data_IF_650965940100
#
_entry.id   IF_650965940100
#
_cell.length_a   1.000
_cell.length_b   1.000
_cell.length_c   1.000
_cell.angle_alpha   90.00
_cell.angle_beta   90.00
_cell.angle_gamma   90.00
#
_symmetry.space_group_name_H-M   'P 1'
#
loop_
_entity.id
_entity.type
_entity.pdbx_description
1 polymer ?
#
# COMPACT_ATOMS: atom_id res chain seq x y z
N UNK A 1 -21.22 -27.83 -38.37
CA UNK A 1 -20.17 -26.75 -38.06
C UNK A 1 -20.96 -25.99 -36.60
N UNK A 2 -20.47 -26.60 -35.10
CA UNK A 2 -21.31 -25.93 -34.13
C UNK A 2 -20.52 -24.44 -33.79
N UNK A 3 -21.51 -23.20 -33.75
CA UNK A 3 -20.35 -22.18 -34.08
C UNK A 3 -19.37 -22.22 -32.25
N UNK A 4 -18.43 -21.84 -33.06
CA UNK A 4 -17.19 -21.40 -31.61
C UNK A 4 -17.86 -20.13 -30.85
N UNK A 5 -18.09 -20.73 -29.73
CA UNK A 5 -18.37 -19.65 -28.22
C UNK A 5 -17.12 -19.02 -28.47
N UNK A 6 -17.21 -17.18 -28.43
CA UNK A 6 -16.72 -16.50 -27.93
C UNK A 6 -15.63 -16.40 -26.32
N UNK A 7 -14.81 -15.94 -26.75
CA UNK A 7 -14.18 -16.43 -24.69
C UNK A 7 -14.84 -15.71 -23.92
N UNK A 8 -16.21 -14.96 -23.99
CA UNK A 8 -16.94 -13.94 -22.87
C UNK A 8 -17.95 -15.20 -22.61
N UNK A 9 -18.25 -15.57 -24.19
CA UNK A 9 -19.59 -16.59 -23.01
C UNK A 9 -19.14 -17.92 -23.16
N UNK A 10 -17.92 -18.34 -23.25
CA UNK A 10 -17.19 -19.57 -22.03
C UNK A 10 -17.17 -19.24 -21.16
N UNK A 11 -16.34 -18.01 -20.94
CA UNK A 11 -16.33 -17.20 -19.62
C UNK A 11 -17.68 -17.62 -19.05
N UNK A 12 -18.63 -17.22 -18.98
CA UNK A 12 -20.09 -17.16 -18.25
C UNK A 12 -20.65 -18.69 -18.27
N UNK A 13 -20.31 -19.12 -19.44
CA UNK A 13 -20.93 -21.12 -18.89
C UNK A 13 -19.81 -21.30 -18.15
N UNK A 14 -18.49 -21.16 -17.96
CA UNK A 14 -17.58 -22.31 -16.48
C UNK A 14 -18.12 -21.81 -15.20
N UNK A 15 -18.54 -20.30 -15.33
CA UNK A 15 -18.97 -19.54 -14.10
C UNK A 15 -20.32 -20.17 -13.36
N UNK A 16 -20.76 -20.63 -14.36
CA UNK A 16 -22.35 -21.28 -13.85
C UNK A 16 -22.59 -22.23 -14.01
N UNK A 17 -21.49 -23.59 -14.46
CA UNK A 17 -20.88 -24.77 -14.62
C UNK A 17 -20.32 -25.39 -13.10
N UNK A 18 -20.22 -24.35 -11.89
CA UNK A 18 -19.73 -24.59 -10.60
C UNK A 18 -20.13 -24.15 -9.77
N UNK A 19 -21.44 -23.47 -9.80
CA UNK A 19 -22.04 -23.14 -8.65
C UNK A 19 -23.85 -23.27 -8.57
N UNK A 20 -23.58 -24.49 -7.91
CA UNK A 20 -24.86 -25.44 -7.07
C UNK A 20 -25.83 -25.08 -5.61
N UNK A 21 -25.43 -23.61 -5.84
CA UNK A 21 -25.88 -22.93 -4.19
C UNK A 21 -25.94 -21.44 -3.95
N UNK A 22 -27.11 -21.16 -4.90
CA UNK A 22 -27.54 -19.90 -4.48
C UNK A 22 -27.17 -18.42 -4.34
N UNK A 23 -25.99 -18.24 -4.85
CA UNK A 23 -25.35 -16.68 -5.06
C UNK A 23 -24.19 -16.99 -6.40
N UNK A 24 -24.15 -16.09 -7.18
CA UNK A 24 -23.74 -16.18 -8.54
C UNK A 24 -22.38 -15.05 -8.25
N UNK A 25 -21.93 -15.02 -6.96
CA UNK A 25 -20.44 -14.06 -6.75
C UNK A 25 -19.58 -14.91 -6.84
N UNK A 26 -18.70 -14.38 -6.88
CA UNK A 26 -16.96 -15.25 -6.41
C UNK A 26 -16.79 -14.61 -5.50
N UNK A 27 -16.56 -15.59 -4.35
CA UNK A 27 -16.35 -15.65 -2.81
C UNK A 27 -15.13 -15.28 -2.19
N UNK A 28 -14.65 -14.42 -1.99
CA UNK A 28 -13.22 -14.38 -1.38
C UNK A 28 -13.14 -13.99 0.13
N UNK A 29 -12.00 -14.60 0.29
CA UNK A 29 -11.64 -14.26 2.04
C UNK A 29 -10.71 -13.94 2.21
N UNK A 30 -10.92 -12.77 2.52
CA UNK A 30 -9.40 -12.14 3.08
C UNK A 30 -8.77 -12.77 4.48
N UNK A 31 -7.32 -12.60 4.00
CA UNK A 31 -7.02 -13.16 5.70
C UNK A 31 -5.69 -11.91 6.19
N UNK A 32 -5.96 -11.40 7.09
CA UNK A 32 -4.95 -10.12 7.62
C UNK A 32 -5.00 -9.71 9.41
N UNK A 33 -4.23 -8.34 9.20
CA UNK A 33 -3.84 -8.67 10.90
C UNK A 33 -5.16 -7.85 11.53
N UNK A 34 -6.20 -6.90 10.79
CA UNK A 34 -6.97 -6.11 10.97
C UNK A 34 -7.19 -4.99 9.99
N UNK A 35 -8.29 -4.47 10.19
CA UNK A 35 -8.84 -3.17 9.14
C UNK A 35 -8.13 -1.82 9.91
N UNK A 36 -7.04 -2.08 10.27
CA UNK A 36 -6.52 -0.23 10.56
C UNK A 36 -5.80 0.09 9.09
N UNK A 37 -5.39 1.82 9.93
CA UNK A 37 -5.23 2.17 8.62
C UNK A 37 -3.42 2.18 8.04
N UNK A 38 -3.36 1.17 7.47
CA UNK A 38 -2.22 0.13 7.32
C UNK A 38 -1.73 0.25 5.74
N UNK A 39 -0.93 0.46 5.07
CA UNK A 39 -0.61 0.27 3.44
C UNK A 39 -1.42 -1.00 3.20
N UNK A 40 -1.53 -2.23 3.54
CA UNK A 40 -1.87 -3.18 2.90
C UNK A 40 -3.71 -2.90 3.14
N UNK A 41 -4.08 -2.51 4.20
CA UNK A 41 -5.36 -2.53 4.57
C UNK A 41 -6.08 -1.17 3.78
N UNK A 42 -4.95 -0.32 3.44
CA UNK A 42 -5.61 0.76 2.80
C UNK A 42 -6.03 0.10 1.32
N UNK A 43 -4.95 -0.35 0.81
CA UNK A 43 -4.97 -1.09 -0.59
C UNK A 43 -6.15 -1.89 -0.45
N UNK A 44 -6.19 -2.69 0.40
CA UNK A 44 -7.92 -3.73 0.48
C UNK A 44 -9.13 -2.65 0.41
N UNK A 45 -8.82 -1.66 0.94
CA UNK A 45 -10.48 -0.65 1.25
C UNK A 45 -10.62 0.00 -0.85
N UNK A 46 -9.14 0.48 -1.48
CA UNK A 46 -9.29 0.48 -2.24
C UNK A 46 -9.60 -0.14 -3.28
N UNK A 47 -9.52 -1.48 -3.19
CA UNK A 47 -10.13 -2.74 -4.23
C UNK A 47 -11.10 -3.20 -3.75
N UNK A 48 -11.71 -2.98 -2.59
CA UNK A 48 -13.05 -3.48 -2.20
C UNK A 48 -13.77 -1.73 -3.43
N UNK A 49 -13.78 -1.18 -2.95
CA UNK A 49 -14.27 0.60 -3.10
C UNK A 49 -14.61 0.41 -4.40
N UNK A 50 -13.47 -0.37 -5.30
CA UNK A 50 -13.57 -0.15 -6.71
C UNK A 50 -13.99 -1.48 -7.50
N UNK A 51 -14.00 -2.64 -6.69
CA UNK A 51 -14.03 -3.86 -7.50
C UNK A 51 -15.71 -4.46 -7.73
N UNK A 52 -15.95 -4.59 -9.06
CA UNK A 52 -17.26 -5.70 -9.61
C UNK A 52 -17.74 -6.08 -8.61
N UNK A 53 -18.84 -5.36 -7.34
CA UNK A 53 -19.35 -6.04 -5.94
C UNK A 53 -20.62 -7.46 -6.73
N UNK A 54 -21.25 -6.77 -8.13
CA UNK A 54 -22.19 -7.85 -8.25
C UNK A 54 -21.81 -9.19 -8.54
N UNK A 55 -20.18 -8.79 -9.11
CA UNK A 55 -19.58 -9.98 -9.42
C UNK A 55 -18.60 -10.89 -8.34
N UNK A 56 -18.29 -10.04 -7.37
CA UNK A 56 -17.15 -10.16 -6.56
C UNK A 56 -17.47 -10.42 -4.55
N UNK A 57 -17.78 -11.05 -4.38
CA UNK A 57 -18.39 -10.72 -2.53
C UNK A 57 -16.89 -10.62 -1.91
N UNK A 58 -16.09 -9.82 -1.23
CA UNK A 58 -15.40 -9.72 -0.46
C UNK A 58 -15.24 -9.81 1.46
N UNK A 59 -14.73 -11.09 1.74
CA UNK A 59 -15.06 -11.29 3.46
C UNK A 59 -13.33 -11.34 3.87
N UNK A 60 -13.22 -10.76 5.62
CA UNK A 60 -12.23 -10.40 6.19
C UNK A 60 -11.98 -11.73 7.29
N UNK A 61 -11.12 -12.10 7.13
CA UNK A 61 -10.63 -12.85 9.17
C UNK A 61 -9.21 -11.89 9.37
N UNK A 62 -9.30 -11.40 10.54
CA UNK A 62 -8.67 -10.27 11.05
C UNK A 62 -8.10 -11.33 12.59
N UNK A 63 -7.07 -10.77 12.60
CA UNK A 63 -6.61 -11.48 13.54
C UNK A 63 -6.37 -10.87 15.30
N UNK A 64 -7.31 -10.01 15.32
CA UNK A 64 -8.02 -9.08 16.50
C UNK A 64 -9.15 -8.77 16.71
N UNK A 65 -9.74 -8.57 17.81
CA UNK A 65 -11.36 -8.02 18.43
C UNK A 65 -11.45 -6.42 18.33
N UNK A 66 -10.57 -6.11 18.58
CA UNK A 66 -10.80 -4.38 18.70
C UNK A 66 -11.05 -4.26 17.23
N UNK A 67 -12.01 -3.16 17.34
CA UNK A 67 -12.45 -2.32 15.85
C UNK A 67 -10.94 -1.92 15.15
N UNK A 68 -11.40 -2.08 13.73
CA UNK A 68 -10.22 -1.17 12.41
C UNK A 68 -11.02 -0.36 12.57
N UNK A 69 -10.11 0.64 12.29
CA UNK A 69 -10.53 1.98 11.56
C UNK A 69 -11.50 1.81 9.97
N UNK A 70 -11.50 1.01 9.53
CA UNK A 70 -11.75 0.37 8.05
C UNK A 70 -13.27 -0.60 8.21
N UNK A 71 -13.54 -0.95 9.42
CA UNK A 71 -14.58 -2.06 10.08
C UNK A 71 -15.94 -1.11 9.39
N UNK A 72 -16.28 -0.24 9.80
CA UNK A 72 -17.81 0.13 10.07
C UNK A 72 -18.09 0.51 8.14
N UNK A 73 -17.01 0.92 7.34
CA UNK A 73 -17.26 0.68 5.50
C UNK A 73 -16.96 -0.16 5.30
N UNK A 74 -16.27 -1.67 5.96
CA UNK A 74 -15.95 -2.85 4.98
C UNK A 74 -17.94 -3.31 5.25
N UNK A 75 -18.34 -2.95 6.56
CA UNK A 75 -19.75 -3.50 6.82
C UNK A 75 -20.54 -3.27 5.88
N UNK A 76 -20.77 -1.77 5.61
CA UNK A 76 -21.83 -0.81 4.64
C UNK A 76 -21.43 -1.15 2.81
N UNK A 77 -20.31 -2.32 2.92
CA UNK A 77 -20.52 -2.95 1.53
C UNK A 77 -20.90 -4.51 1.20
N UNK A 78 -21.33 -4.91 2.84
CA UNK A 78 -22.13 -5.94 2.69
C UNK A 78 -21.10 -6.80 2.72
N UNK A 79 -19.74 -6.39 3.20
CA UNK A 79 -18.59 -7.48 3.03
C UNK A 79 -19.01 -8.00 5.09
N UNK A 80 -17.90 -8.68 5.28
CA UNK A 80 -18.11 -9.38 6.44
C UNK A 80 -16.77 -9.34 7.27
N UNK A 81 -16.84 -8.83 8.58
CA UNK A 81 -15.53 -9.15 9.12
C UNK A 81 -15.74 -10.36 10.08
N UNK A 82 -14.81 -10.76 10.17
CA UNK A 82 -14.60 -12.45 10.99
C UNK A 82 -13.47 -12.25 11.82
N UNK A 83 -13.29 -12.31 13.46
CA UNK A 83 -12.03 -12.46 14.67
C UNK A 83 -11.93 -14.40 14.30
N UNK A 84 -10.53 -14.26 13.69
CA UNK A 84 -10.17 -15.91 13.75
C UNK A 84 -8.88 -15.78 14.74
N UNK A 85 -8.72 -15.50 15.77
CA UNK A 85 -7.67 -15.31 17.20
C UNK A 85 -6.93 -16.50 17.04
N UNK A 86 -5.65 -16.10 18.44
CA UNK A 86 -4.67 -17.08 18.45
C UNK A 86 -3.40 -17.26 17.56
N UNK A 87 -3.09 -16.72 16.37
CA UNK A 87 -2.42 -16.92 15.42
C UNK A 87 -1.19 -17.74 15.85
N UNK A 88 -0.39 -17.72 17.38
CA UNK A 88 0.55 -17.93 18.02
C UNK A 88 0.07 -19.37 18.52
N UNK A 89 -0.99 -19.67 18.36
CA UNK A 89 -1.33 -21.05 19.12
C UNK A 89 -2.34 -21.84 17.93
N UNK A 90 -1.40 -22.91 16.96
CA UNK A 90 -1.65 -23.04 15.89
C UNK A 90 -2.85 -24.15 15.98
N UNK A 91 -3.34 -24.60 16.97
CA UNK A 91 -4.41 -25.82 16.76
C UNK A 91 -5.82 -25.09 17.08
N UNK A 92 -5.57 -24.04 17.97
CA UNK A 92 -7.13 -23.07 18.63
C UNK A 92 -6.94 -22.50 16.96
N UNK A 93 -6.26 -22.04 16.46
CA UNK A 93 -6.32 -21.20 15.25
C UNK A 93 -6.89 -22.24 13.85
N UNK A 94 -5.62 -23.30 13.93
CA UNK A 94 -7.26 -24.39 13.07
C UNK A 94 -8.24 -24.72 13.27
N UNK A 95 -8.97 -24.46 14.67
CA UNK A 95 -10.13 -25.23 14.74
C UNK A 95 -11.07 -24.12 14.37
N UNK A 96 -10.60 -22.58 14.78
CA UNK A 96 -11.60 -21.07 14.64
C UNK A 96 -11.27 -20.97 12.98
N UNK A 97 -10.57 -21.09 12.44
CA UNK A 97 -10.24 -21.23 10.80
C UNK A 97 -11.40 -21.95 10.13
N UNK A 98 -10.90 -23.33 10.41
CA UNK A 98 -12.29 -24.19 9.96
C UNK A 98 -13.54 -23.93 10.46
N UNK A 99 -13.81 -23.17 11.00
CA UNK A 99 -14.83 -23.29 11.84
C UNK A 99 -15.51 -21.89 10.75
N UNK A 100 -15.15 -21.12 10.59
CA UNK A 100 -15.36 -19.58 9.56
C UNK A 100 -15.57 -20.21 8.17
N UNK A 101 -14.62 -21.16 7.96
CA UNK A 101 -14.40 -21.87 6.41
C UNK A 101 -16.13 -22.51 6.09
N UNK A 102 -16.69 -23.03 7.49
CA UNK A 102 -17.71 -23.61 7.81
C UNK A 102 -19.35 -22.95 7.53
N UNK A 103 -19.11 -21.95 8.44
CA UNK A 103 -19.76 -21.20 9.18
C UNK A 103 -20.37 -20.43 7.57
N UNK A 104 -19.36 -19.74 7.28
CA UNK A 104 -19.45 -18.22 6.68
C UNK A 104 -19.09 -18.29 5.00
N UNK A 105 -18.81 -19.86 4.35
CA UNK A 105 -18.47 -20.76 3.61
C UNK A 105 -19.61 -21.07 2.47
N UNK A 106 -19.33 -21.36 1.43
CA UNK A 106 -18.42 -22.15 0.49
C UNK A 106 -17.62 -20.55 0.28
N UNK A 107 -16.34 -20.95 0.28
CA UNK A 107 -15.28 -19.32 -0.66
C UNK A 107 -14.68 -20.29 -1.70
N UNK A 108 -14.31 -19.55 -2.52
CA UNK A 108 -13.74 -19.71 -4.12
C UNK A 108 -12.21 -19.20 -3.54
N UNK A 109 -12.16 -18.53 -3.24
CA UNK A 109 -10.54 -17.36 -3.00
C UNK A 109 -10.39 -17.40 -1.49
N UNK A 110 -9.33 -18.17 -1.01
CA UNK A 110 -8.54 -17.42 0.16
C UNK A 110 -6.99 -16.76 -0.15
N UNK A 111 -7.50 -15.62 0.20
CA UNK A 111 -6.20 -14.39 0.02
C UNK A 111 -5.77 -13.98 0.98
N UNK A 112 -4.51 -14.94 1.60
CA UNK A 112 -3.73 -14.47 2.46
C UNK A 112 -2.70 -13.21 2.95
N UNK A 113 -2.59 -12.31 3.63
CA UNK A 113 -2.05 -11.18 3.39
C UNK A 113 -0.70 -11.21 4.73
N UNK A 114 -1.12 -12.32 5.14
CA UNK A 114 -0.21 -12.50 6.78
C UNK A 114 1.64 -12.73 6.87
N UNK A 115 1.68 -12.52 5.43
CA UNK A 115 3.49 -12.88 5.41
C UNK A 115 3.69 -14.38 5.01
N UNK A 116 4.88 -14.85 6.04
CA UNK A 116 5.24 -16.01 6.14
C UNK A 116 3.98 -17.30 6.68
N UNK A 117 3.36 -16.48 7.80
CA UNK A 117 1.94 -17.45 8.43
C UNK A 117 0.81 -17.71 7.19
N UNK A 118 0.98 -17.01 5.90
CA UNK A 118 0.32 -17.30 4.71
C UNK A 118 0.38 -19.01 4.56
N UNK A 119 1.78 -19.27 4.93
CA UNK A 119 1.95 -20.75 4.58
C UNK A 119 1.17 -21.94 5.32
N UNK A 120 0.42 -21.32 6.55
CA UNK A 120 -0.29 -22.21 7.93
C UNK A 120 -1.94 -22.28 6.82
N UNK A 121 -2.14 -20.79 7.14
CA UNK A 121 -3.45 -20.40 6.39
C UNK A 121 -3.80 -21.05 5.06
N UNK A 122 -2.93 -21.13 3.96
CA UNK A 122 -3.07 -22.10 3.11
C UNK A 122 -3.43 -23.38 3.05
N UNK A 123 -2.37 -23.87 4.01
CA UNK A 123 -2.28 -25.17 4.10
C UNK A 123 -3.94 -25.37 4.57
N UNK A 124 -4.45 -24.60 5.56
CA UNK A 124 -5.77 -25.54 6.52
C UNK A 124 -6.82 -25.11 5.28
N UNK A 125 -6.86 -23.79 4.15
CA UNK A 125 -7.32 -23.21 3.26
C UNK A 125 -8.14 -24.69 2.18
N UNK A 126 -6.65 -25.19 2.22
CA UNK A 126 -6.10 -26.31 0.57
C UNK A 126 -7.20 -27.51 1.49
N UNK A 127 -6.98 -28.15 2.97
CA UNK A 127 -7.45 -29.34 3.85
C UNK A 127 -8.73 -29.19 3.80
N UNK A 128 -9.86 -27.47 3.93
CA UNK A 128 -11.11 -27.66 3.81
C UNK A 128 -11.75 -27.61 2.36
N UNK A 129 -11.10 -27.44 1.27
CA UNK A 129 -11.24 -28.02 -0.19
C UNK A 129 -11.35 -26.56 -0.89
N UNK A 130 -10.99 -25.29 -0.23
CA UNK A 130 -10.82 -24.14 -1.14
C UNK A 130 -10.07 -24.61 -2.18
N UNK A 131 -10.54 -24.12 -3.79
CA UNK A 131 -10.12 -24.43 -4.63
C UNK A 131 -8.75 -23.65 -5.00
N UNK A 132 -8.82 -21.86 -4.57
CA UNK A 132 -8.09 -20.94 -4.84
C UNK A 132 -7.59 -20.50 -3.86
N UNK A 133 -6.07 -20.41 -3.71
CA UNK A 133 -5.13 -20.22 -2.53
C UNK A 133 -4.31 -18.97 -2.49
N UNK A 134 -4.40 -17.52 -2.44
CA UNK A 134 -3.26 -17.08 -2.67
C UNK A 134 -2.42 -16.04 -1.74
N UNK A 135 -1.11 -16.77 -1.36
CA UNK A 135 0.17 -15.82 -0.77
C UNK A 135 0.07 -14.41 -1.08
N UNK A 136 0.12 -13.14 -0.57
CA UNK A 136 0.19 -11.90 -1.37
C UNK A 136 1.23 -11.22 -0.24
N UNK A 137 2.44 -10.85 -0.65
CA UNK A 137 3.31 -10.31 0.33
C UNK A 137 3.30 -8.53 -0.14
N UNK A 138 3.68 -8.29 1.03
CA UNK A 138 3.63 -6.32 0.68
C UNK A 138 5.04 -5.58 1.02
N UNK A 139 5.73 -6.21 1.64
CA UNK A 139 6.98 -5.83 2.36
C UNK A 139 8.17 -6.86 2.05
N UNK A 140 9.60 -6.41 1.83
CA UNK A 140 10.44 -6.87 1.67
C UNK A 140 11.08 -7.42 2.81
N UNK A 141 10.92 -8.51 3.23
CA UNK A 141 11.55 -8.94 5.23
C UNK A 141 12.92 -9.50 5.23
N UNK A 142 13.70 -9.59 4.45
CA UNK A 142 15.41 -10.08 3.73
C UNK A 142 15.90 -9.80 5.06
N UNK A 143 16.05 -8.43 5.40
CA UNK A 143 16.78 -8.04 6.65
C UNK A 143 16.46 -8.26 7.77
N UNK A 144 15.34 -8.22 7.91
CA UNK A 144 15.06 -8.71 9.36
C UNK A 144 14.59 -10.46 9.61
N UNK A 145 14.54 -11.47 8.32
CA UNK A 145 14.93 -12.53 8.52
C UNK A 145 16.23 -12.89 8.38
N UNK A 146 17.40 -12.14 8.35
CA UNK A 146 18.62 -12.39 8.82
C UNK A 146 19.12 -12.11 10.28
N UNK A 147 18.52 -11.55 10.85
CA UNK A 147 18.46 -10.96 12.09
C UNK A 147 17.89 -11.95 13.18
N UNK A 148 17.57 -13.33 12.93
CA UNK A 148 16.33 -14.16 13.78
C UNK A 148 17.69 -15.52 14.03
N UNK A 149 16.91 -15.54 15.06
CA UNK A 149 17.95 -17.29 15.80
C UNK A 149 17.82 -18.25 15.02
N UNK A 150 18.67 -19.20 15.37
CA UNK A 150 17.98 -20.68 14.36
C UNK A 150 16.36 -21.04 14.37
N UNK A 151 15.87 -21.43 15.51
CA UNK A 151 14.26 -21.49 15.38
C UNK A 151 13.53 -20.37 14.60
N UNK A 152 13.67 -19.11 15.10
CA UNK A 152 13.19 -18.34 13.46
C UNK A 152 13.19 -18.27 11.88
N UNK A 153 14.68 -19.25 12.03
CA UNK A 153 15.07 -19.33 10.50
C UNK A 153 14.34 -21.13 10.04
N UNK A 154 13.85 -21.79 10.92
CA UNK A 154 13.81 -23.32 10.68
C UNK A 154 12.17 -22.74 10.44
N UNK A 155 11.16 -22.02 11.27
CA UNK A 155 10.08 -21.64 10.97
C UNK A 155 9.90 -20.85 10.01
N UNK A 156 10.58 -19.40 9.37
CA UNK A 156 10.32 -19.27 8.16
C UNK A 156 10.65 -20.56 6.70
N UNK A 157 11.98 -21.08 6.74
CA UNK A 157 11.97 -22.04 6.06
C UNK A 157 10.67 -22.78 5.68
N UNK A 158 10.53 -23.25 6.86
CA UNK A 158 9.19 -24.15 6.99
C UNK A 158 7.44 -23.54 6.09
N UNK A 159 7.44 -22.33 6.86
CA UNK A 159 6.22 -21.49 5.87
C UNK A 159 6.68 -21.26 4.41
N UNK A 160 7.48 -20.88 3.97
CA UNK A 160 8.02 -20.53 2.60
C UNK A 160 7.77 -22.24 1.95
N UNK A 161 8.34 -23.03 2.50
CA UNK A 161 8.09 -24.49 1.69
C UNK A 161 6.33 -24.98 1.89
N UNK A 162 5.91 -24.39 2.84
CA UNK A 162 4.34 -24.74 3.15
C UNK A 162 3.61 -23.63 2.01
N UNK A 163 4.50 -22.35 1.62
CA UNK A 163 3.78 -21.31 0.46
C UNK A 163 3.75 -22.13 -0.53
N UNK A 164 5.18 -22.58 -1.27
CA UNK A 164 5.36 -22.68 -2.70
C UNK A 164 4.61 -24.30 -2.61
N UNK A 165 4.10 -25.04 -1.56
CA UNK A 165 3.44 -26.32 -1.75
C UNK A 165 1.43 -25.85 -1.81
N UNK A 166 1.31 -25.18 -0.99
CA UNK A 166 0.00 -24.79 -1.15
C UNK A 166 -0.79 -24.06 -1.59
N UNK A 167 -0.05 -22.99 -2.02
CA UNK A 167 -0.51 -21.74 -2.67
C UNK A 167 -0.89 -22.20 -4.07
N UNK A 168 -1.83 -21.65 -5.08
CA UNK A 168 -2.23 -21.63 -6.03
C UNK A 168 -1.55 -20.80 -7.04
N UNK A 169 -1.10 -19.49 -6.19
CA UNK A 169 -0.40 -18.12 -6.66
C UNK A 169 -0.20 -17.63 -6.06
N UNK A 170 1.21 -17.03 -5.95
CA UNK A 170 1.60 -15.65 -5.12
C UNK A 170 1.92 -14.62 -6.03
N UNK A 171 1.09 -13.58 -5.08
CA UNK A 171 1.15 -12.04 -5.45
C UNK A 171 2.11 -11.14 -4.40
N UNK A 172 3.01 -9.99 -4.73
CA UNK A 172 3.92 -8.91 -4.64
C UNK A 172 3.64 -7.69 -4.90
N UNK A 173 3.75 -7.14 -4.08
CA UNK A 173 3.51 -5.69 -4.48
C UNK A 173 4.83 -4.92 -5.32
N UNK A 174 6.08 -6.06 -5.28
CA UNK A 174 7.38 -5.55 -5.89
C UNK A 174 8.17 -6.61 -6.52
N UNK A 175 9.08 -6.93 -7.12
CA UNK A 175 10.24 -8.36 -7.37
C UNK A 175 10.61 -8.61 -5.79
N UNK A 176 11.56 -7.35 -5.21
CA UNK A 176 11.87 -7.90 -3.93
C UNK A 176 11.22 -8.56 -2.72
N UNK A 177 10.43 -8.03 -2.66
CA UNK A 177 7.98 -8.11 -2.04
C UNK A 177 8.64 -9.95 -2.46
N UNK A 178 8.40 -10.17 -3.88
CA UNK A 178 8.04 -11.33 -4.14
C UNK A 178 9.28 -12.39 -3.67
N UNK A 179 10.76 -12.22 -3.94
CA UNK A 179 12.04 -12.50 -3.83
C UNK A 179 11.79 -13.13 -2.32
N UNK A 180 11.53 -12.28 -1.23
CA UNK A 180 11.72 -12.11 -0.24
C UNK A 180 11.20 -13.50 0.45
N UNK A 181 9.68 -13.47 -0.19
CA UNK A 181 8.71 -14.84 -0.01
C UNK A 181 8.62 -16.11 -0.43
N UNK A 182 8.97 -16.11 -1.40
CA UNK A 182 9.24 -17.10 -2.79
C UNK A 182 10.29 -17.94 -3.01
N UNK A 183 11.43 -17.41 -2.64
CA UNK A 183 12.50 -17.90 -2.79
C UNK A 183 13.12 -16.81 -4.27
N UNK A 184 14.40 -17.24 -4.12
CA UNK A 184 15.38 -16.10 -5.23
C UNK A 184 14.90 -16.71 -6.90
N UNK A 185 14.22 -17.68 -6.73
CA UNK A 185 14.13 -18.34 -8.01
C UNK A 185 12.61 -17.85 -9.21
N UNK A 186 12.09 -17.12 -8.41
CA UNK A 186 10.64 -16.57 -8.31
C UNK A 186 10.05 -15.75 -10.06
N UNK A 187 11.24 -15.62 -10.66
CA UNK A 187 11.08 -15.14 -12.41
C UNK A 187 10.44 -16.38 -13.13
N UNK A 188 10.94 -17.51 -12.45
CA UNK A 188 10.98 -18.75 -13.18
C UNK A 188 9.75 -19.71 -13.01
N UNK A 189 8.94 -19.25 -12.07
CA UNK A 189 7.60 -19.88 -11.53
C UNK A 189 6.45 -18.96 -12.07
N UNK A 190 5.89 -19.17 -12.73
CA UNK A 190 4.35 -18.43 -13.44
C UNK A 190 3.23 -18.45 -12.75
N UNK A 191 3.54 -18.78 -11.34
CA UNK A 191 2.46 -19.07 -9.84
C UNK A 191 2.35 -17.10 -10.01
N UNK A 192 3.78 -16.91 -9.89
CA UNK A 192 4.34 -15.65 -8.88
C UNK A 192 4.59 -14.10 -10.03
N UNK A 193 3.62 -13.58 -8.92
CA UNK A 193 3.24 -12.27 -9.88
C UNK A 193 3.44 -11.08 -9.09
N UNK A 194 3.90 -9.97 -9.83
CA UNK A 194 3.91 -8.68 -9.51
C UNK A 194 2.12 -7.80 -9.40
N UNK A 195 1.80 -8.11 -8.51
CA UNK A 195 0.45 -6.69 -8.40
C UNK A 195 0.95 -5.52 -7.93
N UNK A 196 0.32 -4.50 -8.59
CA UNK A 196 0.72 -2.81 -8.47
C UNK A 196 -0.30 -2.45 -7.25
N UNK A 197 -0.02 -1.90 -6.19
CA UNK A 197 -0.95 -0.93 -5.58
C UNK A 197 -1.95 0.19 -6.77
N UNK A 198 -2.93 0.17 -6.55
CA UNK A 198 -3.74 0.51 -7.23
C UNK A 198 -4.39 1.91 -6.00
N UNK A 199 -3.97 3.40 -6.81
CA UNK A 199 -4.35 4.95 -6.56
C UNK A 199 -5.74 5.43 -6.89
N UNK A 200 -6.17 5.67 -6.06
CA UNK A 200 -7.44 6.30 -6.63
C UNK A 200 -7.15 7.73 -7.07
N UNK A 201 -7.50 8.27 -8.15
CA UNK A 201 -7.27 9.22 -8.78
C UNK A 201 -8.04 10.16 -8.53
N UNK A 202 -9.32 10.34 -8.13
CA UNK A 202 -10.97 11.21 -8.42
C UNK A 202 -10.10 11.98 -7.06
N UNK A 203 -9.56 11.86 -6.25
CA UNK A 203 -9.33 12.99 -5.01
C UNK A 203 -8.11 13.80 -5.32
N UNK A 204 -7.34 13.98 -6.70
CA UNK A 204 -6.69 14.75 -7.51
C UNK A 204 -7.10 15.49 -8.74
N UNK A 205 -8.36 15.20 -9.01
CA UNK A 205 -8.95 15.87 -9.62
C UNK A 205 -10.01 17.32 -9.31
N UNK A 206 -10.35 18.47 -10.25
CA UNK A 206 -10.87 19.24 -10.09
C UNK A 206 -9.87 20.60 -8.99
N UNK A 207 -10.28 21.69 -9.18
CA UNK A 207 -9.86 23.24 -8.34
C UNK A 207 -9.25 22.95 -6.79
N UNK A 208 -8.50 23.24 -6.89
CA UNK A 208 -8.27 23.56 -4.93
C UNK A 208 -7.88 25.11 -5.04
N UNK A 209 -8.87 25.18 -3.79
CA UNK A 209 -8.18 26.76 -3.48
C UNK A 209 -6.90 26.97 -2.43
N UNK A 210 -5.58 27.38 -2.74
CA UNK A 210 -4.64 27.02 -1.90
C UNK A 210 -4.35 27.77 -1.01
N UNK A 211 -5.08 29.21 -0.96
CA UNK A 211 -5.00 30.44 -0.10
C UNK A 211 -5.73 29.56 1.03
N UNK A 212 -7.09 28.81 1.06
CA UNK A 212 -7.75 28.66 2.11
C UNK A 212 -7.41 27.44 2.76
N UNK A 213 -6.16 26.13 1.89
CA UNK A 213 -6.08 25.35 2.48
C UNK A 213 -4.85 25.57 3.52
N UNK A 214 -4.21 26.76 2.86
CA UNK A 214 -2.87 27.72 3.68
C UNK A 214 -3.42 28.01 4.75
N UNK A 215 -4.45 29.05 4.53
CA UNK A 215 -5.10 29.50 5.58
C UNK A 215 -5.42 28.45 7.12
N UNK A 216 -5.81 27.62 6.56
CA UNK A 216 -6.69 26.54 7.47
C UNK A 216 -5.45 26.03 8.72
N UNK A 217 -4.52 25.92 7.99
CA UNK A 217 -2.92 25.51 8.88
C UNK A 217 -2.07 26.28 9.11
N UNK A 218 -2.17 27.59 9.16
CA UNK A 218 -1.78 29.08 9.63
C UNK A 218 -0.75 29.17 8.72
N UNK A 219 -0.31 28.72 7.24
CA UNK A 219 0.48 29.24 6.35
C UNK A 219 0.35 29.93 5.38
N UNK A 220 1.37 31.13 5.84
CA UNK A 220 1.20 32.61 5.07
C UNK A 220 1.31 31.80 3.05
N UNK A 221 0.43 32.52 2.46
CA UNK A 221 0.27 32.84 1.07
C UNK A 221 1.44 32.13 0.18
N UNK A 222 2.63 33.32 0.62
CA UNK A 222 3.79 33.49 0.18
C UNK A 222 4.76 32.69 0.83
N UNK A 223 4.75 31.73 1.15
CA UNK A 223 5.32 30.48 1.62
C UNK A 223 5.76 29.53 0.89
N UNK A 224 6.94 29.08 1.34
CA UNK A 224 7.89 28.02 0.65
C UNK A 224 7.66 26.76 1.58
N UNK A 225 6.50 25.75 0.95
CA UNK A 225 6.30 24.17 1.92
C UNK A 225 6.82 23.39 1.46
N UNK A 226 7.46 22.89 2.21
CA UNK A 226 8.14 21.31 1.88
C UNK A 226 7.11 20.85 2.88
N UNK A 227 6.52 20.04 2.12
CA UNK A 227 5.58 18.30 2.67
C UNK A 227 5.97 17.13 2.45
N UNK A 228 6.12 16.40 3.65
CA UNK A 228 5.96 15.32 4.42
C UNK A 228 5.24 14.43 4.48
N UNK A 229 4.54 13.09 4.48
CA UNK A 229 3.57 12.32 4.41
C UNK A 229 4.18 11.34 5.31
N UNK A 230 3.99 10.65 6.51
CA UNK A 230 4.81 9.51 7.23
C UNK A 230 3.97 9.15 8.23
N UNK A 231 4.16 7.78 8.84
CA UNK A 231 4.15 7.59 10.31
C UNK A 231 5.48 7.73 10.83
N UNK A 232 5.46 8.43 11.86
CA UNK A 232 6.89 8.73 12.97
C UNK A 232 7.50 7.48 13.35
N UNK A 233 8.11 6.99 12.25
CA UNK A 233 8.68 5.76 12.37
C UNK A 233 10.38 6.02 11.88
N UNK A 234 11.08 5.38 12.14
CA UNK A 234 12.50 5.35 11.90
C UNK A 234 12.91 5.35 10.75
N UNK A 235 12.15 4.90 9.99
CA UNK A 235 12.25 4.24 8.73
C UNK A 235 12.31 5.48 7.96
N UNK A 236 11.08 6.24 8.22
CA UNK A 236 10.72 7.47 7.24
C UNK A 236 11.62 8.99 7.46
N UNK A 237 12.63 8.33 8.47
CA UNK A 237 14.24 9.62 8.74
C UNK A 237 13.61 10.87 9.00
N UNK A 238 12.59 11.39 9.75
CA UNK A 238 12.16 12.34 10.53
C UNK A 238 13.12 13.29 10.91
N UNK A 239 13.68 12.56 11.71
CA UNK A 239 15.29 13.13 12.33
C UNK A 239 15.86 14.17 11.23
N UNK A 240 16.53 13.64 10.13
CA UNK A 240 16.72 14.16 9.01
C UNK A 240 16.32 14.67 7.81
N UNK A 241 14.86 14.53 7.63
CA UNK A 241 13.74 15.66 7.17
C UNK A 241 13.82 17.17 7.96
N UNK A 242 14.06 16.84 9.46
CA UNK A 242 14.37 18.57 10.34
C UNK A 242 15.60 18.92 9.98
N UNK A 243 17.10 18.16 10.26
CA UNK A 243 18.03 18.77 9.41
C UNK A 243 18.23 19.22 8.12
N UNK A 244 17.71 18.47 7.48
CA UNK A 244 17.41 19.66 5.80
C UNK A 244 16.60 20.80 6.06
N UNK A 245 15.50 21.13 6.63
CA UNK A 245 14.56 22.23 6.82
C UNK A 245 15.27 22.91 7.83
N UNK A 246 16.31 22.72 8.67
CA UNK A 246 17.36 23.86 9.06
C UNK A 246 18.02 24.37 8.18
N UNK A 247 18.73 24.06 7.47
CA UNK A 247 19.54 23.97 5.88
C UNK A 247 18.65 24.90 5.46
N UNK A 248 17.61 24.21 5.08
CA UNK A 248 16.55 25.08 3.81
C UNK A 248 16.33 26.84 4.49
N UNK A 249 15.68 26.28 5.52
CA UNK A 249 15.76 27.85 6.39
C UNK A 249 16.37 29.23 6.19
N UNK A 250 17.64 28.58 6.29
CA UNK A 250 18.96 29.63 6.50
C UNK A 250 19.05 30.51 4.87
N UNK A 251 18.14 29.91 3.57
CA UNK A 251 18.45 30.81 2.71
C UNK A 251 17.46 30.78 1.97
N UNK A 252 15.83 30.60 2.62
CA UNK A 252 14.48 30.61 2.21
C UNK A 252 13.93 30.78 3.89
N UNK A 253 14.12 32.26 4.15
CA UNK A 253 13.56 32.30 5.60
C UNK A 253 12.09 32.12 5.61
N UNK A 254 11.22 32.25 4.41
CA UNK A 254 9.70 31.68 4.27
C UNK A 254 9.26 30.74 4.60
N UNK A 255 10.24 29.85 4.09
CA UNK A 255 9.84 28.17 4.23
C UNK A 255 9.14 27.75 5.57
N UNK A 256 8.61 26.97 5.19
CA UNK A 256 7.72 25.81 6.21
C UNK A 256 7.96 24.54 6.00
N UNK A 257 7.65 23.74 6.79
CA UNK A 257 7.80 22.34 6.93
C UNK A 257 6.57 21.42 7.90
N UNK A 258 5.57 21.05 6.86
CA UNK A 258 4.63 20.28 6.94
C UNK A 258 4.39 18.86 7.20
N UNK A 259 4.43 18.51 7.90
CA UNK A 259 4.58 16.90 8.52
C UNK A 259 3.00 16.19 8.75
N UNK A 260 2.48 15.65 8.06
CA UNK A 260 1.33 14.96 8.22
C UNK A 260 1.62 13.28 8.62
N UNK A 261 0.92 12.72 9.43
CA UNK A 261 1.12 11.84 10.33
C UNK A 261 1.30 11.24 11.43
N UNK A 262 1.51 10.51 12.49
CA UNK A 262 1.54 10.10 13.87
C UNK A 262 2.77 9.27 13.81
N UNK A 263 2.74 9.27 15.11
CA UNK A 263 3.81 7.77 15.86
C UNK A 263 4.71 7.96 17.08
N UNK A 264 5.26 7.04 17.51
CA UNK A 264 6.21 6.67 18.61
C UNK A 264 7.06 8.27 18.83
N UNK A 265 8.05 8.54 17.59
CA UNK A 265 8.30 9.36 17.75
C UNK A 265 8.52 11.11 17.27
N UNK A 266 7.35 11.36 17.42
CA UNK A 266 6.14 12.57 16.94
C UNK A 266 6.57 13.49 18.34
N UNK A 267 6.62 13.04 19.38
CA UNK A 267 7.38 13.94 20.63
C UNK A 267 8.60 14.20 20.15
N UNK A 268 9.62 13.59 20.09
CA UNK A 268 10.97 13.76 19.72
C UNK A 268 11.53 14.29 18.62
N UNK A 269 10.47 14.61 17.84
CA UNK A 269 10.50 15.35 16.69
C UNK A 269 10.50 16.51 16.65
N UNK A 270 9.09 16.83 17.78
CA UNK A 270 9.02 18.23 18.25
C UNK A 270 9.92 19.15 19.25
N UNK A 271 10.18 18.37 19.91
CA UNK A 271 11.61 18.62 20.62
C UNK A 271 12.41 18.84 19.95
N UNK A 272 13.08 17.83 18.75
CA UNK A 272 14.03 19.09 17.86
C UNK A 272 14.01 19.93 17.02
N UNK A 273 12.72 19.93 16.49
CA UNK A 273 12.36 21.21 15.72
C UNK A 273 12.76 22.28 16.52
N UNK A 274 12.14 22.50 18.24
CA UNK A 274 12.22 23.70 18.76
C UNK A 274 14.21 24.06 18.87
N UNK A 275 14.35 22.67 19.61
CA UNK A 275 16.07 22.59 19.29
C UNK A 275 17.02 23.11 18.09
N UNK A 276 16.71 23.29 16.93
CA UNK A 276 16.80 23.14 16.07
C UNK A 276 16.19 24.98 15.50
N UNK A 277 15.92 26.01 16.18
CA UNK A 277 15.22 26.76 16.33
C UNK A 277 14.44 26.89 15.06
N UNK A 278 12.77 26.04 14.88
CA UNK A 278 12.94 26.05 13.70
C UNK A 278 11.07 26.45 14.07
N UNK A 279 10.84 26.22 15.81
CA UNK A 279 9.52 26.46 15.98
C UNK A 279 8.35 26.12 15.71
N UNK A 280 7.89 28.10 15.15
CA UNK A 280 6.88 28.12 14.48
C UNK A 280 6.09 27.57 12.86
N UNK A 281 7.68 26.94 12.69
CA UNK A 281 7.85 26.83 11.20
C UNK A 281 7.41 25.46 11.10
N UNK A 282 7.43 24.64 11.66
CA UNK A 282 7.41 23.15 11.57
C UNK A 282 5.54 23.07 11.73
N UNK A 283 5.01 22.20 10.92
CA UNK A 283 3.48 21.84 11.54
C UNK A 283 3.35 20.70 11.32
N UNK A 284 2.81 20.36 12.84
CA UNK A 284 2.68 18.61 13.03
C UNK A 284 1.11 18.36 12.68
N UNK A 285 0.64 18.28 11.58
CA UNK A 285 -0.79 18.30 11.47
C UNK A 285 -1.61 16.73 11.45
N UNK A 286 -0.53 15.94 12.49
CA UNK A 286 -1.45 15.07 12.82
C UNK A 286 -1.76 13.75 11.38
N UNK A 287 -3.15 12.48 12.19
CA UNK A 287 -3.18 12.14 11.20
C UNK A 287 -4.04 12.77 10.34
N UNK A 288 -4.53 12.79 9.16
CA UNK A 288 -5.19 13.21 8.17
C UNK A 288 -6.05 12.43 7.29
N UNK A 289 -7.24 12.35 6.37
CA UNK A 289 -7.74 11.68 5.52
C UNK A 289 -7.71 12.72 4.20
N UNK A 290 -7.24 14.15 4.03
CA UNK A 290 -7.29 14.74 3.10
C UNK A 290 -6.25 14.77 2.07
N UNK A 291 -5.27 14.03 2.14
CA UNK A 291 -3.88 14.02 2.11
C UNK A 291 -4.13 14.40 0.75
N UNK A 292 -4.36 14.33 -0.87
CA UNK A 292 -4.58 14.75 -1.62
C UNK A 292 -4.64 16.47 -2.10
N UNK A 293 -5.61 17.16 -0.98
CA UNK A 293 -5.97 18.21 -1.03
C UNK A 293 -4.80 18.97 -0.35
N UNK A 294 -4.12 18.41 0.78
CA UNK A 294 -3.15 18.91 1.37
C UNK A 294 -1.49 18.83 0.11
N UNK A 295 -1.28 17.99 -0.54
CA UNK A 295 -0.98 17.81 -1.30
C UNK A 295 -0.58 18.81 -2.76
N UNK A 296 -2.02 18.95 -3.10
CA UNK A 296 -2.13 20.18 -4.37
C UNK A 296 -2.24 21.81 -3.39
N UNK A 297 -2.79 21.74 -2.18
CA UNK A 297 -3.08 22.89 -1.56
C UNK A 297 -2.09 23.70 -0.83
N UNK A 298 -1.61 22.73 -0.12
CA UNK A 298 -0.30 23.91 1.20
C UNK A 298 1.03 23.32 0.42
N UNK A 299 1.58 22.31 -0.27
CA UNK A 299 2.69 21.85 -0.36
C UNK A 299 3.39 22.34 -1.59
N UNK A 300 4.42 22.77 -1.79
CA UNK A 300 5.17 23.32 -2.81
C UNK A 300 6.22 22.46 -3.57
N UNK A 301 6.69 21.45 -2.91
CA UNK A 301 7.78 20.05 -3.22
C UNK A 301 7.39 19.16 -1.52
N UNK A 302 7.53 17.77 -2.28
CA UNK A 302 7.20 16.66 -1.42
C UNK A 302 8.79 16.06 -0.87
N UNK A 303 9.02 16.03 0.27
CA UNK A 303 10.05 15.43 0.72
C UNK A 303 10.22 14.16 1.37
N UNK A 304 10.87 12.93 0.66
CA UNK A 304 11.03 11.70 0.98
C UNK A 304 12.14 11.04 1.43
N UNK A 305 12.82 11.07 2.15
CA UNK A 305 14.32 10.70 2.75
C UNK A 305 14.04 9.47 3.33
N UNK A 306 13.13 8.85 3.22
CA UNK A 306 13.15 7.28 3.68
C UNK A 306 13.86 6.40 3.67
N UNK A 307 14.66 5.63 4.57
CA UNK A 307 15.68 4.82 4.31
C UNK A 307 15.45 3.68 4.33
N UNK A 308 14.38 3.23 4.03
CA UNK A 308 13.92 1.88 3.25
C UNK A 308 12.63 2.21 3.07
N UNK A 309 11.58 1.39 1.88
CA UNK A 309 10.10 1.96 1.24
C UNK A 309 10.46 0.26 0.52
N UNK A 310 9.04 -0.46 0.53
CA UNK A 310 8.39 -1.47 -0.55
C UNK A 310 8.38 -0.66 -2.06
N UNK A 311 7.44 -0.05 -1.69
CA UNK A 311 6.78 0.89 -3.09
C UNK A 311 7.05 2.25 -2.53
N UNK A 312 6.43 2.91 -1.61
CA UNK A 312 6.36 4.29 -0.95
C UNK A 312 5.25 5.21 -1.42
N UNK A 313 3.76 4.44 -1.73
CA UNK A 313 2.38 4.26 -2.08
C UNK A 313 2.21 6.28 -1.81
N UNK A 314 2.75 7.11 -0.70
CA UNK A 314 2.96 8.42 -0.60
C UNK A 314 3.28 8.80 -1.74
N UNK A 315 4.66 8.86 -2.51
CA UNK A 315 5.29 9.55 -3.89
C UNK A 315 4.23 9.28 -4.97
N UNK A 316 3.80 8.35 -4.80
CA UNK A 316 2.54 8.31 -6.18
C UNK A 316 1.36 9.29 -5.55
N UNK A 317 1.06 9.28 -5.09
CA UNK A 317 0.22 10.40 -4.47
C UNK A 317 0.40 11.99 -4.87
N UNK A 318 1.86 12.30 -4.36
CA UNK A 318 2.74 13.26 -4.76
C UNK A 318 2.94 13.88 -6.51
N UNK A 319 3.42 12.53 -6.93
CA UNK A 319 2.79 12.35 -8.51
C UNK A 319 1.71 12.68 -9.25
N UNK A 320 0.71 12.02 -9.05
CA UNK A 320 -0.64 12.18 -8.51
C UNK A 320 -1.16 13.75 -8.72
N UNK A 321 -0.50 14.60 -7.51
CA UNK A 321 -0.73 16.08 -7.06
C UNK A 321 -0.43 16.70 -8.25
N UNK A 322 0.68 16.50 -9.44
CA UNK A 322 1.70 17.50 -9.97
C UNK A 322 2.99 17.79 -8.79
N UNK A 323 2.97 17.44 -7.70
CA UNK A 323 3.79 18.06 -6.57
C UNK A 323 5.57 17.18 -6.87
N UNK A 324 6.44 18.38 -7.53
CA UNK A 324 7.88 17.62 -7.47
C UNK A 324 8.29 17.12 -6.22
N UNK A 325 9.05 16.15 -5.95
CA UNK A 325 9.44 15.23 -5.01
C UNK A 325 10.64 14.95 -5.11
N UNK A 326 11.51 15.42 -3.77
CA UNK A 326 13.12 15.18 -4.00
C UNK A 326 13.22 13.79 -3.26
N UNK A 327 13.80 12.78 -3.46
CA UNK A 327 13.24 11.41 -2.38
C UNK A 327 14.74 10.68 -3.01
N UNK A 328 14.88 9.81 -1.50
CA UNK A 328 16.08 8.76 -1.43
C UNK A 328 16.22 8.09 -2.39
N UNK A 329 17.80 7.99 -2.84
CA UNK A 329 18.33 6.84 -4.14
C UNK A 329 17.60 5.01 -3.43
N UNK A 330 17.43 5.13 -2.66
CA UNK A 330 17.29 3.76 -1.89
C UNK A 330 15.78 3.07 -2.38
N UNK A 331 14.87 4.33 -2.25
CA UNK A 331 13.37 3.98 -3.16
C UNK A 331 13.31 3.38 -4.09
N UNK A 332 12.88 2.15 -4.30
CA UNK A 332 12.39 1.61 -5.58
C UNK A 332 11.95 2.23 -7.04
N UNK A 333 12.71 2.24 -8.02
CA UNK A 333 12.53 3.24 -9.27
C UNK A 333 11.35 3.04 -10.11
N UNK A 334 10.29 1.37 -9.28
CA UNK A 334 9.30 1.09 -10.27
C UNK A 334 8.16 2.22 -9.98
N UNK A 335 8.24 2.92 -9.10
CA UNK A 335 7.19 4.32 -8.22
C UNK A 335 7.19 5.60 -9.26
N UNK A 336 8.69 5.70 -9.99
CA UNK A 336 8.56 6.78 -10.76
C UNK A 336 7.97 6.93 -12.10
N UNK A 337 6.42 7.45 -12.11
CA UNK A 337 5.82 7.51 -13.30
C UNK A 337 5.99 8.87 -14.17
N UNK A 338 6.22 9.69 -13.54
CA UNK A 338 5.90 11.46 -14.05
C UNK A 338 7.82 11.83 -13.30
N UNK A 339 8.42 11.22 -14.44
CA UNK A 339 9.97 11.37 -14.19
C UNK A 339 10.34 12.76 -14.04
N UNK A 340 10.21 14.09 -14.92
CA UNK A 340 9.99 15.31 -14.61
C UNK A 340 10.13 15.73 -12.95
N UNK A 341 9.08 15.17 -12.14
CA UNK A 341 8.73 15.58 -10.95
C UNK A 341 9.85 15.16 -9.84
N UNK A 342 10.58 13.97 -10.39
CA UNK A 342 11.28 13.18 -9.29
C UNK A 342 12.60 13.53 -9.47
N UNK A 343 13.24 13.75 -8.06
CA UNK A 343 14.64 14.20 -8.24
C UNK A 343 15.13 13.10 -6.54
N UNK A 344 15.81 12.48 -7.35
CA UNK A 344 16.78 11.18 -6.27
C UNK A 344 18.22 11.64 -5.83
N UNK A 345 17.95 11.79 -4.57
CA UNK A 345 19.38 11.94 -4.06
C UNK A 345 19.72 11.07 -3.11
N UNK A 346 21.12 11.00 -2.59
CA UNK A 346 21.88 9.65 -2.01
C UNK A 346 21.74 10.29 -0.40
N UNK A 347 21.24 9.15 0.36
CA UNK A 347 20.95 9.57 2.15
C UNK A 347 22.77 9.54 2.21
N UNK A 348 23.63 9.45 1.25
CA UNK A 348 25.09 9.79 2.11
C UNK A 348 25.73 11.36 1.85
N UNK A 349 25.00 11.65 1.18
CA UNK A 349 25.16 13.26 1.12
C UNK A 349 24.72 14.04 2.22
N UNK A 350 25.34 15.24 2.67
CA UNK A 350 24.76 16.07 4.17
C UNK A 350 23.26 16.24 3.66
N UNK A 351 23.03 17.09 4.88
CA UNK A 351 21.25 17.43 4.86
C UNK A 351 21.43 19.00 3.65
N UNK A 352 22.51 19.89 4.04
CA UNK A 352 22.74 20.77 2.63
C UNK A 352 22.97 20.48 1.19
N UNK A 353 23.20 19.08 0.61
CA UNK A 353 22.77 18.65 -0.52
C UNK A 353 21.25 18.75 -0.59
N UNK A 354 20.85 17.94 0.34
CA UNK A 354 19.31 18.12 -0.27
C UNK A 354 18.25 19.44 0.10
N UNK A 355 18.74 20.07 0.89
CA UNK A 355 18.11 21.30 1.05
C UNK A 355 18.31 22.49 -0.17
N UNK A 356 19.98 22.30 -1.00
CA UNK A 356 19.90 22.99 -2.78
C UNK A 356 19.23 22.13 -3.91
N UNK A 357 18.90 20.91 -3.42
CA UNK A 357 17.64 20.08 -4.34
C UNK A 357 16.31 20.46 -4.37
N UNK A 358 15.53 21.13 -3.23
CA UNK A 358 14.83 21.47 -2.43
C UNK A 358 14.29 22.92 -3.24
N UNK A 359 15.13 23.65 -3.12
CA UNK A 359 15.46 25.27 -3.60
C UNK A 359 15.31 25.10 -4.88
N UNK A 360 15.64 24.09 -5.48
CA UNK A 360 15.28 24.26 -6.94
C UNK A 360 14.26 23.99 -7.68
N UNK A 361 13.08 24.21 -6.59
CA UNK A 361 11.49 23.84 -6.96
C UNK A 361 11.43 24.96 -6.61
N UNK A 362 11.88 26.29 -5.46
CA UNK A 362 11.17 27.05 -5.07
C UNK A 362 10.53 27.96 -6.16
N UNK A 363 11.81 28.31 -7.45
CA UNK A 363 11.09 29.24 -8.54
C UNK A 363 10.96 29.02 -9.39
N UNK A 364 11.32 27.28 -10.05
CA UNK A 364 11.24 26.28 -10.88
C UNK A 364 9.40 26.73 -11.41
N UNK A 365 9.01 27.17 -12.91
CA UNK A 365 7.50 26.45 -13.19
C UNK A 365 7.72 25.09 -13.70
N UNK A 366 6.71 24.25 -12.97
CA UNK A 366 7.39 22.84 -13.14
C UNK A 366 6.58 22.42 -14.98
N UNK A 367 7.88 21.15 -15.01
CA UNK A 367 7.73 21.11 -16.60
C UNK A 367 6.57 20.32 -16.51
N UNK A 368 5.98 19.73 -15.93
CA UNK A 368 4.65 18.90 -15.88
C UNK A 368 3.75 19.77 -14.98
N UNK A 369 2.55 20.06 -15.94
CA UNK A 369 1.23 20.54 -15.18
C UNK A 369 0.71 19.31 -14.54
N UNK A 370 -0.46 19.87 -13.41
CA UNK A 370 -1.03 18.88 -12.31
C UNK A 370 -1.58 17.97 -13.12
N UNK A 371 -2.89 18.67 -14.25
CA UNK A 371 -3.46 18.19 -15.39
C UNK A 371 -2.52 16.88 -16.26
N UNK A 372 -1.16 17.40 -16.45
CA UNK A 372 -0.02 16.17 -17.61
C UNK A 372 0.08 15.26 -16.51
N UNK A 373 0.60 15.75 -15.06
CA UNK A 373 0.81 14.54 -14.01
C UNK A 373 0.11 13.36 -14.30
N UNK A 374 -1.60 14.12 -13.86
CA UNK A 374 -2.88 13.28 -13.37
C UNK A 374 -2.93 12.46 -14.57
N UNK A 375 -2.84 12.93 -16.11
CA UNK A 375 -2.98 12.13 -17.26
C UNK A 375 -1.96 10.82 -17.02
N UNK A 376 -0.34 11.22 -16.70
CA UNK A 376 0.57 10.06 -16.71
C UNK A 376 -0.16 8.89 -15.92
N UNK A 377 -0.14 9.00 -14.44
CA UNK A 377 -0.87 8.50 -13.50
C UNK A 377 -1.85 7.69 -13.92
N UNK A 378 -2.73 7.90 -14.53
CA UNK A 378 -4.28 7.80 -15.10
C UNK A 378 -3.90 6.45 -16.16
N UNK A 379 -2.85 6.78 -16.74
CA UNK A 379 -2.00 5.68 -17.91
C UNK A 379 -1.14 4.41 -17.34
N UNK A 380 -0.93 4.74 -16.00
CA UNK A 380 -0.17 3.72 -15.42
C UNK A 380 -0.74 2.84 -14.98
N UNK A 381 0.46 1.91 -14.73
CA UNK A 381 0.17 0.35 -13.64
C UNK A 381 -0.30 0.60 -12.43
N UNK A 382 -0.36 1.79 -12.11
CA UNK A 382 -0.97 2.49 -10.64
C UNK A 382 -2.06 3.14 -10.66
N UNK A 383 -2.74 3.23 -11.37
CA UNK A 383 -4.19 3.29 -11.44
C UNK A 383 -5.01 2.26 -10.97
N UNK A 384 -5.80 2.60 -9.91
CA UNK A 384 -6.68 1.91 -9.01
C UNK A 384 -7.27 1.07 -9.94
N UNK A 385 -8.22 1.62 -11.42
CA UNK A 385 -8.76 0.95 -12.25
C UNK A 385 -8.07 -0.35 -13.01
N UNK A 386 -6.64 -0.37 -13.39
CA UNK A 386 -5.82 -0.86 -14.14
C UNK A 386 -5.37 -2.32 -12.90
N UNK A 387 -5.47 -1.68 -11.46
CA UNK A 387 -4.93 -2.82 -10.72
C UNK A 387 -5.85 -3.96 -10.06
N UNK A 388 -7.65 -2.81 -10.49
CA UNK A 388 -8.54 -3.76 -10.09
C UNK A 388 -8.65 -4.86 -11.14
N UNK A 389 -8.44 -4.40 -12.03
CA UNK A 389 -8.60 -5.29 -13.64
C UNK A 389 -7.54 -6.84 -13.47
N UNK A 390 -6.52 -6.06 -13.24
CA UNK A 390 -5.20 -7.19 -12.94
C UNK A 390 -5.60 -8.08 -12.01
N UNK A 391 -6.39 -7.74 -10.79
CA UNK A 391 -6.31 -8.34 -9.87
C UNK A 391 -7.80 -9.94 -9.91
N UNK A 392 -8.54 -8.84 -10.87
CA UNK A 392 -9.85 -9.74 -10.86
C UNK A 392 -9.26 -10.34 -12.12
N UNK A 393 -8.63 -10.34 -13.21
CA UNK A 393 -7.97 -11.38 -13.99
C UNK A 393 -7.33 -12.24 -14.12
N UNK A 394 -6.35 -12.40 -12.58
CA UNK A 394 -6.05 -13.33 -11.67
C UNK A 394 -7.21 -14.01 -11.10
N UNK A 395 -7.79 -13.38 -10.55
CA UNK A 395 -9.21 -14.37 -9.98
C UNK A 395 -10.27 -15.72 -11.19
N UNK A 396 -10.06 -14.73 -12.02
CA UNK A 396 -10.98 -15.22 -12.94
C UNK A 396 -9.51 -16.29 -13.60
N UNK A 397 -8.48 -16.57 -14.28
CA UNK A 397 -7.76 -17.31 -15.06
C UNK A 397 -7.97 -18.39 -14.31
N UNK A 398 -8.02 -18.41 -12.68
CA UNK A 398 -7.19 -19.29 -11.88
C UNK A 398 -8.66 -20.50 -11.56
N UNK A 399 -9.89 -19.68 -11.54
CA UNK A 399 -11.05 -20.37 -11.96
C UNK A 399 -11.58 -20.66 -12.94
N UNK A 400 -11.05 -20.52 -14.51
CA UNK A 400 -11.05 -21.43 -15.26
C UNK A 400 -10.32 -22.34 -15.43
N UNK A 401 -9.07 -22.17 -14.88
CA UNK A 401 -8.03 -23.06 -14.59
C UNK A 401 -8.33 -24.77 -14.02
N UNK A 402 -9.58 -24.58 -13.06
CA UNK A 402 -10.08 -25.84 -12.12
C UNK A 402 -10.90 -26.87 -12.89
#
# INVERSE_FOLDING_TARGET
MKPQMNADERRQLLITSHRSLGTDKIRILHVLGGMDRGGVETWLMEILRHIDRDRYLMDFVVHKTEPGAYDEEVLSFGSRIVPCLYPSRPWAYALNFQRILREFGPYDIVHSHVHHFSGYVLRLAKYAGVPIRIAHTHTDTVSSEQRGGFYRRLYFHFMKSSINRFATVGLGSSYQALAALFDSDCNCDPRWQVVNYGLDLSPFQGRIDRDLVRAELGIPADAFVIGHVGRFLAVKNHTFILDIAAEVIQQEPKMYLLLVGDGLLRPNMEQKAVQLGLGDRVIFAGLRSDIPRLMRGAMDVFLFPSLYEGLGNVRLEAQAAGLPSVISDVVPEQGDVVLPLVKRVSLSLPAFAWAEALLLHRDAVSRVSPSDALAQMANSQFNIKTAVKQLENIYLSQLIGL
#
